data_IF_522011695523
#
_entry.id   IF_522011695523
#
_cell.length_a   1.000
_cell.length_b   1.000
_cell.length_c   1.000
_cell.angle_alpha   90.00
_cell.angle_beta   90.00
_cell.angle_gamma   90.00
#
_symmetry.space_group_name_H-M   'P 1'
#
loop_
_entity.id
_entity.type
_entity.pdbx_description
1 polymer ?
#
# COMPACT_ATOMS: atom_id res chain seq x y z
N UNK A 1 11.36 -9.84 18.42
CA UNK A 1 10.03 -9.20 18.17
C UNK A 1 9.46 -10.55 18.99
N UNK A 2 8.68 -9.75 19.45
CA UNK A 2 7.48 -10.74 20.35
C UNK A 2 7.01 -10.92 19.60
N UNK A 3 5.94 -12.58 20.07
CA UNK A 3 4.88 -12.79 18.86
C UNK A 3 3.71 -11.96 19.03
N UNK A 4 3.60 -11.33 19.79
CA UNK A 4 2.70 -10.03 20.30
C UNK A 4 2.60 -8.90 18.90
N UNK A 5 4.02 -8.57 19.05
CA UNK A 5 4.64 -7.42 17.99
C UNK A 5 4.77 -8.28 16.55
N UNK A 6 4.89 -9.24 16.05
CA UNK A 6 4.60 -9.60 15.23
C UNK A 6 3.29 -9.95 14.34
N UNK A 7 2.10 -10.37 15.53
CA UNK A 7 1.14 -10.30 15.27
C UNK A 7 0.54 -9.00 14.76
N UNK A 8 1.38 -8.12 15.92
CA UNK A 8 0.58 -6.62 15.40
C UNK A 8 1.11 -5.86 13.79
N UNK A 9 2.76 -6.42 13.36
CA UNK A 9 2.89 -5.96 12.02
C UNK A 9 1.95 -6.64 11.05
N UNK A 10 1.81 -7.68 11.05
CA UNK A 10 0.59 -8.74 10.13
C UNK A 10 -0.10 -8.17 9.89
N UNK A 11 -1.11 -7.86 11.01
CA UNK A 11 -2.23 -7.26 10.94
C UNK A 11 -2.41 -5.85 10.37
N UNK A 12 -1.10 -5.07 10.44
CA UNK A 12 -0.97 -3.80 9.85
C UNK A 12 -0.91 -4.06 8.25
N UNK A 13 -0.07 -5.00 8.18
CA UNK A 13 0.25 -5.21 6.93
C UNK A 13 -0.74 -5.29 6.35
N UNK A 14 -1.48 -6.18 6.50
CA UNK A 14 -3.02 -6.19 5.53
C UNK A 14 -3.78 -5.67 5.86
N UNK A 15 -3.89 -4.59 6.28
CA UNK A 15 -4.35 -3.36 6.41
C UNK A 15 -3.78 -2.57 5.46
N UNK A 16 -2.41 -2.05 5.41
CA UNK A 16 -2.14 -1.47 4.13
C UNK A 16 -2.31 -1.89 2.80
N UNK A 17 -2.10 -3.29 2.56
CA UNK A 17 -2.36 -4.35 1.57
C UNK A 17 -3.31 -3.91 1.28
N UNK A 18 -4.71 -3.95 1.87
CA UNK A 18 -5.94 -3.67 1.83
C UNK A 18 -5.81 -2.30 0.99
N UNK A 19 -5.62 -1.26 1.59
CA UNK A 19 -6.02 0.32 1.53
C UNK A 19 -5.22 0.74 -0.25
N UNK A 20 -4.37 -0.57 -0.16
CA UNK A 20 -2.85 0.12 -1.65
C UNK A 20 -3.93 -0.97 -2.81
N UNK A 21 -4.81 -1.72 -2.39
CA UNK A 21 -5.58 -2.19 -3.58
C UNK A 21 -7.27 -1.35 -3.52
N UNK A 22 -7.80 -0.79 -2.60
CA UNK A 22 -8.66 0.02 -2.56
C UNK A 22 -8.42 1.63 -3.45
N UNK A 23 -6.95 2.09 -3.39
CA UNK A 23 -6.54 3.37 -4.39
C UNK A 23 -6.09 3.39 -5.63
N UNK A 24 -6.12 1.34 -5.93
CA UNK A 24 -5.77 1.11 -7.31
C UNK A 24 -7.00 1.16 -7.96
N UNK A 25 -8.62 0.62 -7.69
CA UNK A 25 -9.57 0.72 -7.93
C UNK A 25 -9.93 1.86 -8.31
N UNK A 26 -9.87 3.00 -7.05
CA UNK A 26 -10.23 3.93 -7.18
C UNK A 26 -9.41 5.00 -8.39
N UNK A 27 -7.51 4.52 -8.52
CA UNK A 27 -7.29 4.93 -9.41
C UNK A 27 -7.45 4.80 -10.76
N UNK A 28 -8.24 3.75 -11.14
CA UNK A 28 -8.54 3.01 -12.29
C UNK A 28 -9.70 3.32 -12.78
N UNK A 29 -10.89 3.83 -12.12
CA UNK A 29 -12.20 4.06 -12.23
C UNK A 29 -11.98 5.37 -12.25
N UNK A 30 -10.93 6.57 -11.83
CA UNK A 30 -11.00 7.75 -12.06
C UNK A 30 -10.40 8.05 -13.25
N UNK A 31 -8.96 7.60 -13.65
CA UNK A 31 -8.90 7.17 -15.17
C UNK A 31 -9.50 6.67 -16.38
N UNK A 32 -10.37 5.79 -15.93
CA UNK A 32 -11.77 5.95 -16.89
C UNK A 32 -12.22 6.99 -17.17
N UNK A 33 -12.96 7.86 -16.32
CA UNK A 33 -13.85 8.69 -16.61
C UNK A 33 -13.16 9.52 -17.77
N UNK A 34 -14.15 10.59 -18.93
CA UNK A 34 -13.80 11.04 -19.31
C UNK A 34 -13.24 12.56 -19.24
N UNK A 35 -13.62 12.57 -18.00
CA UNK A 35 -12.56 13.85 -17.62
C UNK A 35 -12.33 13.94 -16.10
N UNK A 36 -11.21 12.76 -16.54
CA UNK A 36 -10.05 13.11 -14.93
C UNK A 36 -9.62 13.58 -14.97
N UNK A 37 -9.32 13.88 -13.45
CA UNK A 37 -8.78 15.17 -13.09
C UNK A 37 -7.12 14.56 -12.69
N UNK A 38 -6.90 15.24 -13.39
CA UNK A 38 -4.99 14.46 -13.51
C UNK A 38 -4.45 14.99 -12.12
N UNK A 39 -4.66 16.06 -11.33
CA UNK A 39 -4.05 16.60 -10.27
C UNK A 39 -4.73 15.06 -9.65
N UNK A 40 -6.31 14.89 -9.33
CA UNK A 40 -6.65 14.12 -8.12
C UNK A 40 -5.91 12.68 -8.25
N UNK A 41 -5.78 12.14 -9.76
CA UNK A 41 -5.05 10.64 -10.07
C UNK A 41 -3.44 11.05 -9.47
N UNK A 42 -2.89 11.94 -9.72
CA UNK A 42 -1.21 11.84 -9.14
C UNK A 42 -1.44 11.92 -8.09
N UNK A 43 -2.06 12.94 -7.43
CA UNK A 43 -2.11 12.66 -6.11
C UNK A 43 -2.71 11.25 -4.85
N UNK A 44 -3.53 10.41 -5.76
CA UNK A 44 -3.80 9.02 -5.51
C UNK A 44 -2.75 8.47 -5.87
N UNK A 45 -1.91 8.55 -6.83
CA UNK A 45 -0.48 7.47 -7.17
C UNK A 45 0.53 8.05 -6.24
N UNK A 46 0.63 9.29 -5.85
CA UNK A 46 1.04 9.86 -4.61
C UNK A 46 1.43 9.01 -2.97
N UNK A 47 0.06 8.72 -2.95
CA UNK A 47 -0.30 8.14 -1.70
C UNK A 47 -0.02 6.41 -1.93
N UNK A 48 -0.55 5.77 -3.22
CA UNK A 48 0.23 4.80 -3.55
C UNK A 48 1.26 4.22 -3.10
N UNK A 49 2.17 5.14 -3.50
CA UNK A 49 3.88 4.75 -3.78
C UNK A 49 3.98 4.52 -2.37
N UNK A 50 3.65 5.61 -1.35
CA UNK A 50 3.63 5.85 -0.18
C UNK A 50 3.79 4.71 0.88
N UNK A 51 2.39 3.66 0.49
CA UNK A 51 1.59 2.77 1.00
C UNK A 51 2.72 1.43 0.59
N UNK A 52 3.04 1.30 -0.62
CA UNK A 52 4.23 0.23 -1.03
C UNK A 52 5.40 0.52 -0.62
N UNK A 53 5.89 1.90 -0.19
CA UNK A 53 7.17 1.59 0.33
C UNK A 53 6.60 1.46 1.81
N UNK A 54 5.94 1.93 2.58
CA UNK A 54 5.14 1.25 3.86
C UNK A 54 5.16 -0.56 3.78
N UNK A 55 5.01 -0.70 3.16
CA UNK A 55 4.19 -2.08 2.71
C UNK A 55 5.30 -2.89 2.89
N UNK A 56 6.58 -2.59 1.61
CA UNK A 56 8.00 -3.07 2.03
C UNK A 56 8.78 -3.06 3.09
N UNK A 57 8.80 -1.62 3.89
CA UNK A 57 9.19 -1.77 4.85
C UNK A 57 8.60 -3.21 6.27
N UNK A 58 7.58 -2.93 6.50
CA UNK A 58 6.86 -4.17 6.96
C UNK A 58 7.33 -5.24 6.67
N UNK A 59 6.93 -5.91 5.54
CA UNK A 59 7.24 -6.92 4.85
C UNK A 59 9.31 -7.46 5.29
N UNK A 60 9.62 -6.59 4.84
CA UNK A 60 11.43 -6.91 5.63
C UNK A 60 11.77 -7.07 7.01
N UNK A 61 10.77 -6.71 7.55
CA UNK A 61 10.60 -6.51 9.20
C UNK A 61 10.40 -8.04 9.61
N UNK A 62 9.33 -7.83 9.21
CA UNK A 62 8.68 -9.85 9.32
C UNK A 62 9.57 -11.30 8.10
N UNK A 63 9.90 -10.72 7.24
CA UNK A 63 10.83 -11.56 5.96
C UNK A 63 12.03 -11.60 5.86
N UNK A 64 12.67 -11.21 6.98
CA UNK A 64 14.29 -10.61 6.59
C UNK A 64 15.08 -11.76 5.54
N UNK A 65 14.42 -12.45 4.98
CA UNK A 65 15.29 -13.44 4.20
C UNK A 65 14.81 -13.96 2.92
N UNK A 66 14.41 -12.98 1.95
CA UNK A 66 14.04 -13.17 1.03
C UNK A 66 14.95 -11.78 -0.23
N UNK A 67 15.25 -10.64 0.07
CA UNK A 67 16.24 -10.08 -0.88
C UNK A 67 17.97 -10.11 -0.39
N UNK A 68 18.09 -11.07 -0.47
CA UNK A 68 20.20 -11.79 -0.45
C UNK A 68 20.66 -12.11 -2.08
#
# INVERSE_FOLDING_TARGET
MTDEEEMAVRHELARLRQEHRDLDAAIAALAASTHADFIQVQRLKKRKLALKDRIGFLEDQILPDIIA
#
